data_IF_862370956252
#
_entry.id   IF_862370956252
#
_cell.length_a   1.000
_cell.length_b   1.000
_cell.length_c   1.000
_cell.angle_alpha   90.00
_cell.angle_beta   90.00
_cell.angle_gamma   90.00
#
_symmetry.space_group_name_H-M   'P 1'
#
loop_
_entity.id
_entity.type
_entity.pdbx_description
1 polymer ?
#
# COMPACT_ATOMS: atom_id res chain seq x y z
N UNK A 1 3.26 -26.88 -15.96
CA UNK A 1 2.82 -25.62 -16.02
C UNK A 1 3.94 -24.37 -16.08
N UNK A 2 4.51 -23.75 -17.13
CA UNK A 2 5.59 -22.81 -16.97
C UNK A 2 4.80 -21.98 -16.26
N UNK A 3 5.39 -22.06 -15.05
CA UNK A 3 5.38 -20.24 -13.95
C UNK A 3 6.35 -19.73 -14.93
N UNK A 4 5.99 -18.72 -15.62
CA UNK A 4 6.82 -17.38 -16.09
C UNK A 4 7.31 -16.91 -15.15
N UNK A 5 9.02 -16.89 -15.41
CA UNK A 5 10.30 -15.92 -14.55
C UNK A 5 9.51 -14.76 -14.53
N UNK A 6 9.17 -14.34 -12.93
CA UNK A 6 8.59 -13.10 -12.98
C UNK A 6 10.14 -12.17 -12.42
N UNK A 7 10.21 -10.99 -13.52
CA UNK A 7 11.14 -9.83 -13.16
C UNK A 7 10.87 -8.84 -12.12
N UNK A 8 11.67 -8.94 -10.76
CA UNK A 8 11.44 -8.23 -10.34
C UNK A 8 12.63 -6.65 -10.29
N UNK A 9 12.19 -5.90 -10.31
CA UNK A 9 12.72 -4.32 -10.90
C UNK A 9 12.49 -3.50 -9.77
N UNK A 10 13.73 -2.95 -8.59
CA UNK A 10 13.39 -2.00 -7.70
C UNK A 10 13.11 -0.52 -8.66
N UNK A 11 12.42 0.15 -8.26
CA UNK A 11 11.93 1.66 -8.47
C UNK A 11 12.71 2.71 -8.12
N UNK A 12 13.73 2.53 -8.41
CA UNK A 12 15.20 4.09 -8.13
C UNK A 12 14.53 5.36 -8.30
N UNK A 13 14.52 6.38 -7.62
CA UNK A 13 15.10 6.06 -6.21
C UNK A 13 14.07 6.04 -5.12
N UNK A 14 13.02 5.70 -5.57
CA UNK A 14 11.45 5.05 -4.41
C UNK A 14 11.35 3.82 -3.63
N UNK A 15 11.02 3.97 -2.92
CA UNK A 15 10.61 2.56 -2.33
C UNK A 15 9.81 2.27 -2.97
N UNK A 16 9.69 1.29 -3.97
CA UNK A 16 8.49 0.57 -4.58
C UNK A 16 9.23 -0.95 -5.67
N UNK A 17 8.55 -1.64 -5.66
CA UNK A 17 9.54 -2.59 -6.41
C UNK A 17 8.64 -3.05 -7.51
N UNK A 18 8.80 -3.32 -8.74
CA UNK A 18 8.03 -3.67 -9.88
C UNK A 18 8.55 -5.35 -10.15
N UNK A 19 7.46 -6.23 -10.19
CA UNK A 19 7.12 -7.34 -10.68
C UNK A 19 6.18 -7.30 -11.91
N UNK A 20 7.69 -7.64 -12.97
CA UNK A 20 6.92 -8.03 -14.36
C UNK A 20 7.18 -9.73 -14.72
N UNK A 21 5.64 -10.03 -15.22
CA UNK A 21 5.46 -11.62 -16.02
C UNK A 21 4.03 -11.73 -16.25
N UNK A 22 4.13 -12.52 -17.07
CA UNK A 22 2.81 -13.42 -17.66
C UNK A 22 2.20 -12.06 -18.41
N UNK A 23 2.75 -11.32 -18.82
CA UNK A 23 2.13 -9.89 -19.18
C UNK A 23 1.34 -9.10 -18.38
N UNK A 24 1.41 -9.33 -17.02
CA UNK A 24 1.25 -8.30 -15.70
C UNK A 24 2.30 -7.21 -15.60
N UNK A 25 2.25 -6.19 -14.76
CA UNK A 25 2.92 -5.63 -14.52
C UNK A 25 2.26 -5.10 -13.19
N UNK A 26 3.04 -5.42 -11.75
CA UNK A 26 2.34 -5.17 -10.89
C UNK A 26 3.59 -4.19 -9.58
N UNK A 27 3.05 -2.77 -9.05
CA UNK A 27 3.46 -1.95 -8.36
C UNK A 27 3.50 -2.74 -6.82
N UNK A 28 4.46 -2.98 -6.16
CA UNK A 28 4.58 -3.12 -4.77
C UNK A 28 4.79 -1.73 -3.85
N UNK A 29 4.34 -1.67 -3.33
CA UNK A 29 4.85 -0.71 -2.33
C UNK A 29 4.32 -1.28 -0.52
N UNK A 30 4.69 -0.27 0.45
CA UNK A 30 4.58 -0.84 1.98
C UNK A 30 4.71 0.04 2.81
N UNK A 31 4.12 -0.21 3.80
CA UNK A 31 4.56 0.78 5.21
C UNK A 31 3.76 2.37 4.94
N UNK A 32 2.91 2.50 4.87
CA UNK A 32 2.70 3.90 4.50
C UNK A 32 2.18 4.84 5.85
N UNK A 33 1.77 4.17 6.73
CA UNK A 33 1.56 4.83 8.41
C UNK A 33 0.85 5.95 8.03
N UNK A 34 -0.13 6.50 7.09
CA UNK A 34 -1.38 7.23 7.26
C UNK A 34 -1.40 7.90 8.40
N UNK A 35 -1.44 8.90 8.77
CA UNK A 35 -1.52 9.43 10.54
C UNK A 35 -0.46 9.28 11.04
N UNK A 36 0.68 8.95 10.67
CA UNK A 36 1.69 8.86 11.84
C UNK A 36 2.17 10.36 12.62
N UNK A 37 1.81 11.38 11.76
CA UNK A 37 2.07 12.70 12.69
C UNK A 37 1.38 12.67 13.94
N UNK A 38 0.27 12.24 14.39
CA UNK A 38 -0.68 12.11 14.87
C UNK A 38 0.13 11.95 16.10
N UNK A 39 0.88 10.59 16.70
CA UNK A 39 1.50 10.31 17.94
C UNK A 39 2.72 11.50 17.74
N UNK A 40 3.60 12.20 16.77
CA UNK A 40 4.61 13.31 16.98
C UNK A 40 3.02 14.48 17.62
N UNK A 41 2.38 14.50 17.38
CA UNK A 41 1.71 16.03 18.09
C UNK A 41 1.10 15.78 19.86
N UNK A 42 1.18 14.33 19.51
CA UNK A 42 0.09 14.22 21.18
C UNK A 42 1.73 14.67 22.48
N UNK A 43 3.17 13.87 21.59
CA UNK A 43 4.76 14.58 22.06
C UNK A 43 4.66 15.63 21.91
N UNK A 44 4.21 16.67 21.43
CA UNK A 44 4.06 18.17 21.12
C UNK A 44 4.84 18.76 20.25
N UNK A 45 4.97 17.73 19.07
CA UNK A 45 5.81 18.08 17.82
C UNK A 45 5.09 17.50 16.76
N UNK A 46 4.42 19.31 16.54
CA UNK A 46 3.43 19.35 15.59
C UNK A 46 4.13 19.24 14.03
N UNK A 47 3.49 17.91 13.27
CA UNK A 47 4.08 17.82 11.52
C UNK A 47 2.83 17.60 10.63
N UNK A 48 2.75 18.62 10.13
CA UNK A 48 1.34 18.69 9.20
C UNK A 48 0.97 17.49 8.61
N UNK A 49 0.10 16.78 7.93
CA UNK A 49 -0.12 15.58 7.37
C UNK A 49 0.72 15.45 6.21
N UNK A 50 1.33 14.35 6.08
CA UNK A 50 2.61 13.63 4.95
C UNK A 50 1.50 13.14 3.69
N UNK A 51 0.75 12.43 3.72
CA UNK A 51 -0.17 12.27 2.87
C UNK A 51 -0.32 12.84 1.51
N UNK A 52 -0.34 13.97 1.43
CA UNK A 52 -0.08 14.72 0.12
C UNK A 52 1.22 14.35 -0.71
N UNK A 53 2.25 13.80 0.51
CA UNK A 53 3.54 13.65 -0.25
C UNK A 53 3.72 12.50 -0.67
N UNK A 54 3.54 11.67 -0.16
CA UNK A 54 3.09 10.48 -0.47
C UNK A 54 2.40 9.64 -1.56
N UNK A 55 1.00 10.67 -1.90
CA UNK A 55 0.54 10.35 -2.90
C UNK A 55 0.78 11.05 -4.30
N UNK A 56 1.61 12.06 -4.01
CA UNK A 56 2.14 12.66 -5.23
C UNK A 56 3.27 11.69 -5.34
N UNK A 57 4.10 11.35 -4.71
CA UNK A 57 5.45 10.46 -5.02
C UNK A 57 4.86 9.19 -5.84
N UNK A 58 3.65 8.39 -5.07
CA UNK A 58 3.25 7.08 -5.92
C UNK A 58 2.43 7.20 -6.87
N UNK A 59 1.43 8.85 -7.25
CA UNK A 59 0.87 8.98 -8.72
C UNK A 59 2.04 9.07 -9.27
N UNK A 60 3.45 9.82 -9.11
CA UNK A 60 5.16 9.86 -10.34
C UNK A 60 5.24 8.65 -10.53
N UNK A 61 5.12 7.82 -9.71
CA UNK A 61 5.64 6.40 -9.77
C UNK A 61 4.43 5.40 -10.79
N UNK A 62 3.08 5.22 -10.38
CA UNK A 62 2.45 4.66 -11.55
C UNK A 62 2.43 5.40 -12.69
N UNK A 63 2.81 6.90 -13.08
CA UNK A 63 2.65 7.27 -14.21
C UNK A 63 4.06 7.31 -14.90
N UNK A 64 5.18 6.93 -14.44
CA UNK A 64 6.35 6.79 -14.87
C UNK A 64 6.28 5.04 -15.13
N UNK A 65 6.30 3.89 -14.18
CA UNK A 65 5.77 2.90 -14.47
C UNK A 65 4.74 2.29 -15.28
N UNK A 66 3.62 2.95 -15.52
CA UNK A 66 2.39 2.40 -15.98
C UNK A 66 2.15 1.08 -15.32
N UNK A 67 1.70 0.64 -14.45
CA UNK A 67 1.62 -0.85 -13.42
C UNK A 67 0.48 -0.88 -14.08
N UNK A 68 -0.16 -2.22 -14.46
CA UNK A 68 -1.69 -3.14 -14.37
C UNK A 68 -2.29 -2.74 -12.69
N UNK A 69 -1.89 -2.95 -12.02
CA UNK A 69 -2.40 -3.05 -9.97
C UNK A 69 -1.40 -2.60 -9.57
N UNK A 70 -1.84 -1.84 -8.13
CA UNK A 70 -0.92 -1.71 -7.60
C UNK A 70 -1.25 -2.64 -6.05
N UNK A 71 -0.12 -3.01 -5.71
CA UNK A 71 -0.28 -4.16 -4.29
C UNK A 71 0.48 -3.26 -3.18
N UNK A 72 -0.03 -3.16 -1.74
CA UNK A 72 0.01 -2.38 -0.69
C UNK A 72 0.25 -3.71 0.14
N UNK A 73 1.74 -3.52 0.46
CA UNK A 73 2.52 -4.76 1.66
C UNK A 73 2.24 -4.25 2.87
N UNK A 74 0.94 -3.85 3.50
CA UNK A 74 0.59 -3.80 4.87
C UNK A 74 1.20 -2.53 5.50
N UNK A 75 0.51 -1.93 6.65
CA UNK A 75 0.93 -0.75 7.52
C UNK A 75 0.48 0.40 6.89
N UNK A 76 -1.03 0.20 5.68
CA UNK A 76 -1.64 1.71 5.50
C UNK A 76 -2.13 2.73 6.92
N UNK A 77 -2.18 2.51 7.71
CA UNK A 77 -2.55 3.07 8.49
C UNK A 77 -2.01 3.01 10.03
N UNK A 78 -1.60 4.51 10.53
CA UNK A 78 -0.95 4.28 11.69
C UNK A 78 -0.87 3.66 13.46
N UNK A 79 -2.34 3.78 13.62
CA UNK A 79 -2.66 3.51 14.95
C UNK A 79 -3.48 1.87 14.69
N UNK A 80 -2.81 1.50 15.58
CA UNK A 80 -3.08 -0.59 15.76
C UNK A 80 -4.35 -0.37 16.40
N UNK A 81 -4.98 -0.46 17.22
CA UNK A 81 -6.56 -1.14 17.61
C UNK A 81 -7.91 -0.07 17.38
N UNK A 82 -7.13 1.46 17.71
CA UNK A 82 -8.26 2.51 17.48
C UNK A 82 -8.15 3.21 15.97
N UNK A 83 -9.40 4.12 14.95
CA UNK A 83 -8.82 4.56 13.91
C UNK A 83 -9.08 6.12 14.59
N UNK A 84 -7.77 6.78 14.25
CA UNK A 84 -8.06 8.26 14.68
C UNK A 84 -8.92 9.19 13.52
N UNK A 85 -9.00 10.57 13.99
CA UNK A 85 -9.47 11.19 12.95
C UNK A 85 -9.04 11.74 12.03
N UNK A 86 -7.80 11.96 11.59
CA UNK A 86 -6.84 11.66 10.79
C UNK A 86 -6.87 10.85 9.53
N UNK A 87 -7.31 9.91 10.21
CA UNK A 87 -6.95 7.78 9.32
C UNK A 87 -8.04 8.14 8.52
N UNK A 88 -9.63 8.64 9.52
CA UNK A 88 -10.92 8.37 9.05
C UNK A 88 -10.89 9.44 7.60
N UNK A 89 -10.25 10.71 7.90
CA UNK A 89 -10.31 11.67 7.02
C UNK A 89 -9.08 11.09 5.70
N UNK A 90 -7.61 10.41 5.69
CA UNK A 90 -7.08 10.84 5.01
C UNK A 90 -6.46 9.34 4.29
N UNK A 91 -6.96 8.45 4.78
CA UNK A 91 -6.83 6.85 4.11
C UNK A 91 -7.90 6.96 2.96
N UNK A 92 -9.24 7.34 3.37
CA UNK A 92 -10.25 7.15 1.83
C UNK A 92 -10.39 8.05 1.01
N UNK A 93 -9.16 9.35 1.12
CA UNK A 93 -9.07 10.31 0.39
C UNK A 93 -7.86 10.34 -0.08
N UNK A 94 -6.96 9.13 0.04
CA UNK A 94 -5.94 8.73 -0.45
C UNK A 94 -6.08 7.79 -1.43
N UNK A 95 -6.80 6.73 -1.09
CA UNK A 95 -7.00 5.82 -2.09
C UNK A 95 -8.59 6.20 -3.45
N UNK A 96 -9.14 7.18 -2.44
CA UNK A 96 -9.80 7.60 -3.97
C UNK A 96 -9.27 8.81 -4.89
N UNK A 97 -8.14 9.33 -4.48
CA UNK A 97 -7.20 9.83 -5.72
C UNK A 97 -6.47 8.89 -6.61
N UNK A 98 -6.17 7.85 -5.63
CA UNK A 98 -5.57 7.11 -6.55
C UNK A 98 -6.24 5.88 -7.39
N UNK A 99 -7.62 5.74 -7.27
CA UNK A 99 -8.90 5.60 -8.63
C UNK A 99 -8.31 6.55 -9.61
N UNK A 100 -8.18 7.43 -9.73
CA UNK A 100 -8.10 8.20 -11.00
C UNK A 100 -6.98 8.09 -11.58
N UNK A 101 -6.04 7.30 -11.09
CA UNK A 101 -5.16 6.63 -12.27
C UNK A 101 -4.56 5.23 -12.45
N UNK A 102 -5.12 4.17 -11.09
CA UNK A 102 -4.70 2.91 -11.51
C UNK A 102 -6.21 2.50 -10.65
N UNK A 103 -6.95 1.49 -11.94
CA UNK A 103 -7.84 0.58 -11.64
C UNK A 103 -7.70 -0.39 -10.62
N UNK A 104 -7.03 -0.86 -10.31
CA UNK A 104 -6.76 -2.17 -9.24
C UNK A 104 -5.82 -2.00 -8.21
N UNK A 105 -6.32 -2.32 -7.09
CA UNK A 105 -5.40 -2.29 -5.66
C UNK A 105 -6.11 -3.21 -4.88
N UNK A 106 -4.95 -3.36 -4.27
CA UNK A 106 -4.98 -4.71 -3.22
C UNK A 106 -4.00 -4.00 -1.90
N UNK A 107 -4.45 -4.15 -0.78
CA UNK A 107 -3.92 -4.10 0.75
C UNK A 107 -3.54 -5.97 1.04
N UNK A 108 -2.32 -5.88 1.26
CA UNK A 108 -1.96 -6.97 2.13
C UNK A 108 -2.16 -6.45 3.73
N UNK A 109 -2.82 -6.98 4.91
CA UNK A 109 -3.16 -6.07 6.02
C UNK A 109 -1.42 -6.28 6.55
N UNK A 110 -0.78 -5.19 7.04
CA UNK A 110 0.38 -5.24 8.02
C UNK A 110 -0.40 -5.32 9.69
N UNK A 111 0.13 -5.24 10.72
CA UNK A 111 -0.03 -5.04 12.06
C UNK A 111 -0.55 -3.80 12.49
N UNK A 112 -0.66 -2.72 11.77
CA UNK A 112 -1.06 -1.78 11.82
C UNK A 112 -2.96 -1.95 11.14
N UNK A 113 -2.81 -2.17 10.00
CA UNK A 113 -4.40 -2.27 9.74
C UNK A 113 -5.57 -3.48 10.31
N UNK A 114 -5.27 -3.04 11.66
CA UNK A 114 -6.53 -3.30 12.39
C UNK A 114 -7.42 -2.63 12.16
N UNK A 115 -8.62 -3.03 12.06
CA UNK A 115 -10.03 -2.43 11.33
C UNK A 115 -9.76 -1.33 9.97
N UNK A 116 -8.71 -1.64 9.12
CA UNK A 116 -8.86 -0.82 8.31
C UNK A 116 -9.76 -1.21 7.31
N UNK A 117 -10.84 -2.10 6.90
CA UNK A 117 -11.89 -2.17 6.09
C UNK A 117 -13.14 -1.20 5.79
N UNK A 118 -13.10 -0.71 7.01
CA UNK A 118 -14.23 0.39 7.13
C UNK A 118 -13.45 1.71 6.35
N UNK A 119 -12.46 1.82 5.95
CA UNK A 119 -11.72 3.05 5.89
C UNK A 119 -11.78 3.21 4.29
N UNK A 120 -11.33 2.05 3.81
CA UNK A 120 -11.44 1.13 2.49
C UNK A 120 -12.73 1.42 1.48
N UNK A 121 -11.98 2.38 -0.08
CA UNK A 121 -13.61 2.70 -0.90
C UNK A 121 -13.50 1.05 -1.49
N UNK A 122 -15.11 0.89 -1.90
CA UNK A 122 -15.20 -0.43 -2.64
C UNK A 122 -14.01 -1.13 -3.60
N UNK A 123 -13.45 -0.11 -4.45
CA UNK A 123 -12.40 -0.94 -5.07
C UNK A 123 -11.52 -1.43 -4.49
N UNK A 124 -10.90 -1.06 -3.57
CA UNK A 124 -9.89 -1.80 -2.51
C UNK A 124 -9.67 -3.08 -2.00
N UNK A 125 -9.47 -4.00 -2.86
CA UNK A 125 -9.29 -5.15 -1.89
C UNK A 125 -8.34 -5.55 -1.01
N UNK A 126 -8.98 -6.25 -0.08
CA UNK A 126 -7.98 -7.11 0.88
C UNK A 126 -7.89 -8.06 0.85
N UNK A 127 -6.62 -8.49 0.52
CA UNK A 127 -5.84 -9.55 0.75
C UNK A 127 -5.73 -10.45 1.93
N UNK A 128 -5.02 -11.73 1.74
CA UNK A 128 -5.02 -12.21 3.17
C UNK A 128 -3.88 -12.12 3.85
N UNK A 129 -4.23 -11.76 5.14
CA UNK A 129 -3.23 -11.56 6.15
C UNK A 129 -1.62 -12.60 5.62
N UNK A 130 -1.57 -13.45 5.83
CA UNK A 130 -0.33 -14.10 5.17
C UNK A 130 0.35 -14.20 3.98
N UNK A 131 0.32 -13.01 2.95
CA UNK A 131 0.48 -12.89 2.10
C UNK A 131 -0.38 -13.31 0.96
N UNK A 132 0.41 -12.94 -0.66
CA UNK A 132 0.02 -13.64 -1.90
C UNK A 132 1.37 -14.12 -2.50
N UNK A 133 0.86 -14.81 -3.90
CA UNK A 133 1.93 -15.66 -4.34
C UNK A 133 1.52 -14.65 -5.72
N UNK A 134 2.43 -14.03 -6.56
CA UNK A 134 2.73 -13.58 -7.80
C UNK A 134 3.54 -14.22 -9.04
N UNK A 135 3.44 -15.11 -9.87
CA UNK A 135 3.77 -15.82 -10.36
C UNK A 135 5.10 -16.80 -9.71
N UNK A 136 6.29 -16.58 -9.38
CA UNK A 136 7.38 -17.79 -8.24
C UNK A 136 7.57 -16.63 -7.10
N UNK A 137 6.48 -15.72 -6.85
CA UNK A 137 7.29 -14.46 -5.79
C UNK A 137 6.60 -14.47 -4.96
N UNK A 138 6.58 -15.03 -3.40
CA UNK A 138 5.87 -14.68 -2.51
C UNK A 138 5.88 -13.44 -1.64
N UNK A 139 4.39 -12.55 -1.71
CA UNK A 139 4.26 -11.42 -1.15
C UNK A 139 3.78 -11.14 0.20
N UNK A 140 5.05 -10.69 1.51
CA UNK A 140 3.71 -10.43 2.43
C UNK A 140 4.62 -9.19 3.50
N UNK A 141 3.53 -9.11 4.52
CA UNK A 141 4.13 -7.84 5.53
C UNK A 141 5.18 -8.16 6.25
N UNK A 142 5.04 -9.78 6.85
CA UNK A 142 5.59 -10.72 7.81
C UNK A 142 5.62 -10.31 9.18
N UNK A 143 4.39 -10.01 9.71
CA UNK A 143 3.45 -9.83 10.76
C UNK A 143 3.13 -11.45 11.33
N UNK A 144 2.54 -11.90 9.85
CA UNK A 144 2.01 -13.15 9.96
C UNK A 144 3.33 -14.40 8.75
N UNK A 145 3.55 -15.61 9.25
CA UNK A 145 3.88 -16.57 8.57
C UNK A 145 2.88 -17.03 7.94
N UNK A 146 3.61 -16.50 6.36
CA UNK A 146 2.97 -17.79 5.10
C UNK A 146 2.44 -18.76 5.31
N UNK A 147 1.74 -19.77 4.81
CA UNK A 147 1.43 -20.80 5.33
C UNK A 147 2.32 -22.05 4.72
#
# INVERSE_FOLDING_TARGET
MSTGEVQLTPVRPHQALLLEGEGERVLVIADLHIGWEVSLAEEGVHVPSQTPKLLKRLVEIIRMEEPDRLLILGDVKHTIAKIEMEEWRDVPRFFEHIQGYIGEVEVIPGNHDGNLEPLLPEFVKIGPPRGVIVGDVGLFHGHTWPD
#
